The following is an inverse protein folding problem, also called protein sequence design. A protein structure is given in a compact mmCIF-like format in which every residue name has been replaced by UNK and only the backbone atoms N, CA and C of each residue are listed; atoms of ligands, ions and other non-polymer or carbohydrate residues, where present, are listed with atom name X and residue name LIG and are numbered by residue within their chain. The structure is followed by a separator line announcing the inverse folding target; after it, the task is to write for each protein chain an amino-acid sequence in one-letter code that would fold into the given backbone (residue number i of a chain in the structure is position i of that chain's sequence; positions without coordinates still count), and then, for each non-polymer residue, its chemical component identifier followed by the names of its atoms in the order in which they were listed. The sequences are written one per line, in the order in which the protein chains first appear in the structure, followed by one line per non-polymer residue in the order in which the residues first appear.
data_IF_677299521394
#
_entry.id   IF_677299521394
#
_cell.length_a   1.000
_cell.length_b   1.000
_cell.length_c   1.000
_cell.angle_alpha   90.00
_cell.angle_beta   90.00
_cell.angle_gamma   90.00
#
_symmetry.space_group_name_H-M   'P 1'
#
loop_
_entity.id
_entity.type
_entity.pdbx_description
1 polymer ?
#
# COMPACT_ATOMS: atom_id res chain seq x y z
N UNK A 1 7.61 35.32 16.67
CA UNK A 1 8.18 34.07 17.47
C UNK A 1 7.33 33.75 18.12
N UNK A 2 7.10 33.45 19.13
CA UNK A 2 6.38 32.70 19.89
C UNK A 2 4.70 32.21 20.08
N UNK A 3 4.09 33.41 19.13
CA UNK A 3 3.20 33.29 18.41
C UNK A 3 2.80 32.24 17.30
N UNK A 4 3.66 32.60 16.69
CA UNK A 4 4.34 31.77 15.07
C UNK A 4 4.57 30.28 15.38
N UNK A 5 5.01 29.62 16.53
CA UNK A 5 5.70 28.57 16.60
C UNK A 5 4.32 28.10 17.49
N UNK A 6 3.48 28.50 18.07
CA UNK A 6 2.21 28.30 18.52
C UNK A 6 1.30 27.85 17.80
N UNK A 7 0.78 29.00 16.72
CA UNK A 7 0.11 28.31 15.27
C UNK A 7 0.30 27.48 14.85
N UNK A 8 1.60 27.04 14.51
CA UNK A 8 2.63 26.26 13.89
C UNK A 8 2.03 24.87 14.51
N UNK A 9 2.66 25.24 15.81
CA UNK A 9 1.84 23.31 16.54
C UNK A 9 0.68 23.51 16.37
N UNK A 10 -0.76 23.90 16.44
CA UNK A 10 -1.84 23.76 16.53
C UNK A 10 -2.65 23.31 14.68
N UNK A 11 -1.53 23.84 14.04
CA UNK A 11 -1.97 23.79 12.53
C UNK A 11 -1.42 22.37 12.05
N UNK A 12 -0.27 21.93 12.69
CA UNK A 12 0.60 20.18 12.80
C UNK A 12 -0.23 19.66 13.32
N UNK A 13 -0.90 19.90 14.70
CA UNK A 13 -1.67 19.09 15.38
C UNK A 13 -2.68 18.71 14.74
N UNK A 14 -3.31 19.54 13.85
CA UNK A 14 -4.83 19.06 12.94
C UNK A 14 -4.38 18.92 12.04
N UNK A 15 -3.18 19.14 10.75
CA UNK A 15 -2.99 18.20 9.83
C UNK A 15 -2.54 16.63 10.18
N UNK A 16 -1.64 16.45 11.47
CA UNK A 16 -1.11 15.04 12.14
C UNK A 16 -2.59 13.93 12.37
N UNK A 17 -3.63 14.82 13.06
CA UNK A 17 -5.03 14.22 13.49
C UNK A 17 -5.58 14.01 12.22
N UNK A 18 -5.51 15.11 11.06
CA UNK A 18 -6.19 14.34 9.63
C UNK A 18 -5.73 13.22 8.71
N UNK A 19 -4.37 13.69 8.69
CA UNK A 19 -3.71 12.42 7.85
C UNK A 19 -4.12 11.02 9.21
N UNK A 20 -3.34 11.27 10.36
CA UNK A 20 -3.84 9.87 11.13
C UNK A 20 -5.06 8.96 10.77
N UNK A 21 -5.88 9.92 11.04
CA UNK A 21 -7.86 9.81 10.79
C UNK A 21 -7.93 8.86 9.04
N UNK A 22 -7.14 9.97 8.55
CA UNK A 22 -7.05 9.26 6.63
C UNK A 22 -6.30 7.64 6.51
N UNK A 23 -5.12 7.59 7.47
CA UNK A 23 -4.12 6.26 7.06
C UNK A 23 -5.02 5.64 7.70
N UNK A 24 -5.58 5.53 9.32
CA UNK A 24 -6.49 4.77 10.37
C UNK A 24 -7.94 4.12 9.38
N UNK A 25 -8.54 5.22 8.94
CA UNK A 25 -9.47 4.32 7.55
C UNK A 25 -9.12 3.93 6.43
N UNK A 26 -7.80 3.97 5.84
CA UNK A 26 -7.31 3.26 4.53
C UNK A 26 -6.97 1.93 5.34
N UNK A 27 -6.50 1.87 6.37
CA UNK A 27 -5.63 0.76 7.14
C UNK A 27 -6.87 -0.42 7.53
N UNK A 28 -8.19 0.28 8.36
CA UNK A 28 -9.28 -0.23 8.53
C UNK A 28 -9.83 -0.68 7.33
N UNK A 29 -9.94 -0.10 5.92
CA UNK A 29 -10.73 -0.16 4.64
C UNK A 29 -9.84 -1.88 4.13
N UNK A 30 -8.61 -1.81 4.22
CA UNK A 30 -7.78 -2.52 3.82
C UNK A 30 -8.25 -4.25 4.92
N UNK A 31 -8.65 -4.22 6.44
CA UNK A 31 -8.67 -5.31 6.44
C UNK A 31 -10.10 -5.52 6.62
N UNK A 32 -10.79 -4.71 6.41
CA UNK A 32 -12.71 -5.08 6.72
C UNK A 32 -12.10 -5.68 4.81
N UNK A 33 -11.75 -5.28 3.71
CA UNK A 33 -11.77 -5.52 2.19
C UNK A 33 -11.04 -7.15 2.11
N UNK A 34 -9.94 -7.19 3.12
CA UNK A 34 -9.47 -8.46 3.56
C UNK A 34 -10.46 -9.27 3.70
N UNK A 35 -11.60 -9.33 5.07
CA UNK A 35 -12.40 -10.00 5.23
C UNK A 35 -13.53 -9.94 4.34
N UNK A 36 -13.89 -9.12 3.83
CA UNK A 36 -15.24 -9.13 2.75
C UNK A 36 -14.87 -9.85 1.20
N UNK A 37 -13.59 -10.13 0.45
CA UNK A 37 -12.89 -10.59 0.13
C UNK A 37 -12.88 -12.41 0.81
N UNK A 38 -12.28 -12.89 1.68
CA UNK A 38 -12.69 -14.06 2.47
C UNK A 38 -14.00 -14.67 2.36
N UNK A 39 -15.31 -13.69 2.80
CA UNK A 39 -16.76 -14.11 3.21
C UNK A 39 -17.02 -14.11 1.65
N UNK A 40 -16.71 -13.86 0.63
CA UNK A 40 -17.14 -13.79 -0.47
C UNK A 40 -16.75 -14.64 -1.19
N UNK A 41 -15.54 -15.31 -0.98
CA UNK A 41 -14.45 -16.25 -1.43
C UNK A 41 -15.69 -17.99 -0.80
N UNK A 42 -15.52 -17.75 0.22
CA UNK A 42 -16.89 -18.57 1.33
C UNK A 42 -18.24 -18.98 0.29
N UNK A 43 -18.67 -17.54 0.34
CA UNK A 43 -19.87 -17.49 -0.37
C UNK A 43 -19.98 -18.30 -1.77
N UNK A 44 -19.09 -17.78 -2.59
CA UNK A 44 -18.72 -18.56 -4.26
C UNK A 44 -18.33 -20.23 -3.81
N UNK A 45 -18.05 -20.19 -2.90
CA UNK A 45 -17.68 -21.97 -2.53
C UNK A 45 -18.83 -22.34 -2.20
N UNK A 46 -19.55 -21.96 -1.68
CA UNK A 46 -21.14 -22.82 -1.07
C UNK A 46 -22.27 -22.54 -1.94
N UNK A 47 -22.40 -21.30 -3.10
CA UNK A 47 -22.93 -21.32 -3.80
C UNK A 47 -22.63 -22.11 -4.92
N UNK A 48 -21.23 -22.36 -5.23
CA UNK A 48 -21.11 -23.66 -6.49
C UNK A 48 -21.54 -24.74 -5.97
N UNK A 49 -21.46 -25.30 -4.46
CA UNK A 49 -21.99 -26.61 -4.21
C UNK A 49 -23.14 -27.07 -3.89
N UNK A 50 -24.27 -26.28 -4.71
CA UNK A 50 -26.23 -26.74 -4.98
C UNK A 50 -25.46 -27.34 -6.11
N UNK A 51 -24.39 -27.15 -7.33
CA UNK A 51 -24.39 -27.92 -8.34
C UNK A 51 -23.39 -29.19 -8.41
N UNK A 52 -22.19 -28.74 -7.99
CA UNK A 52 -20.92 -29.39 -8.09
C UNK A 52 -20.32 -29.71 -6.81
N UNK A 53 -19.85 -30.91 -6.91
CA UNK A 53 -18.97 -31.09 -5.16
C UNK A 53 -17.99 -29.98 -5.11
N UNK A 54 -18.03 -29.87 -3.56
CA UNK A 54 -17.56 -29.01 -2.69
C UNK A 54 -16.24 -28.44 -3.20
N UNK A 55 -15.41 -29.72 -3.20
CA UNK A 55 -14.17 -29.78 -3.92
C UNK A 55 -13.97 -29.01 -5.13
N UNK A 56 -14.60 -29.34 -6.37
CA UNK A 56 -14.66 -28.46 -7.46
C UNK A 56 -15.35 -27.00 -7.43
N UNK A 57 -15.95 -27.02 -6.51
CA UNK A 57 -16.09 -25.28 -6.27
C UNK A 57 -15.13 -24.36 -5.39
N UNK A 58 -14.45 -25.10 -4.59
CA UNK A 58 -13.07 -24.83 -4.01
C UNK A 58 -12.21 -24.64 -5.34
N UNK A 59 -11.97 -25.49 -6.10
CA UNK A 59 -11.00 -25.23 -6.83
C UNK A 59 -11.25 -24.35 -7.80
N UNK A 60 -12.52 -24.20 -8.33
CA UNK A 60 -12.70 -23.02 -9.05
C UNK A 60 -13.01 -21.79 -8.14
N UNK A 61 -12.97 -21.33 -6.68
CA UNK A 61 -12.93 -20.23 -6.34
C UNK A 61 -11.43 -19.88 -6.04
N UNK A 62 -10.63 -21.19 -5.93
CA UNK A 62 -9.34 -20.75 -5.95
C UNK A 62 -8.64 -20.40 -7.66
N UNK A 63 -9.05 -20.81 -8.75
CA UNK A 63 -8.93 -20.65 -10.10
C UNK A 63 -9.00 -18.94 -9.79
N UNK A 64 -10.17 -18.54 -9.69
CA UNK A 64 -10.90 -16.74 -9.74
C UNK A 64 -9.40 -16.21 -8.83
N UNK A 65 -9.14 -16.42 -7.61
CA UNK A 65 -8.19 -15.51 -7.09
C UNK A 65 -6.64 -16.02 -8.09
N UNK A 66 -6.28 -16.85 -8.39
CA UNK A 66 -5.12 -17.30 -9.11
C UNK A 66 -5.14 -16.64 -10.14
N UNK A 67 -6.20 -16.07 -11.19
CA UNK A 67 -5.89 -15.22 -11.79
C UNK A 67 -5.92 -13.63 -11.68
N UNK A 68 -6.35 -13.24 -10.47
CA UNK A 68 -6.27 -12.55 -9.85
C UNK A 68 -5.14 -11.99 -9.46
N UNK A 69 -4.56 -12.67 -8.68
CA UNK A 69 -3.08 -12.79 -8.51
C UNK A 69 -2.13 -12.39 -9.59
N UNK A 70 -2.54 -13.30 -10.47
CA UNK A 70 -1.47 -13.22 -11.76
C UNK A 70 -1.51 -11.90 -12.40
N UNK A 71 -2.75 -11.31 -12.30
CA UNK A 71 -2.73 -10.20 -13.34
C UNK A 71 -2.40 -8.83 -12.20
N UNK A 72 -2.86 -8.79 -11.03
CA UNK A 72 -2.06 -7.79 -9.95
C UNK A 72 -0.24 -8.36 -10.14
N UNK A 73 0.28 -8.94 -9.41
CA UNK A 73 1.25 -9.92 -9.83
C UNK A 73 2.67 -8.52 -11.20
N UNK A 74 1.71 -9.36 -12.08
CA UNK A 74 1.74 -8.74 -13.35
C UNK A 74 2.35 -7.10 -13.71
N UNK A 75 0.66 -6.65 -12.92
CA UNK A 75 0.67 -5.28 -12.99
C UNK A 75 1.93 -4.85 -12.02
N UNK A 76 1.76 -4.94 -10.73
CA UNK A 76 2.50 -4.23 -9.81
C UNK A 76 4.19 -4.64 -10.40
N UNK A 77 4.90 -5.47 -11.12
CA UNK A 77 5.47 -6.10 -11.49
C UNK A 77 6.48 -5.06 -12.88
N UNK A 78 4.99 -4.62 -14.03
CA UNK A 78 5.59 -3.53 -14.58
C UNK A 78 5.39 -1.96 -14.04
N UNK A 79 4.32 -1.95 -12.87
CA UNK A 79 4.57 -0.69 -12.48
C UNK A 79 6.07 -0.34 -11.67
N UNK A 80 6.38 -1.37 -11.24
CA UNK A 80 7.85 -1.51 -10.26
C UNK A 80 8.88 -1.32 -11.52
N UNK A 81 9.21 -1.95 -12.57
CA UNK A 81 10.17 -2.08 -13.40
C UNK A 81 9.86 0.11 -14.53
N UNK A 82 8.63 0.38 -14.71
CA UNK A 82 8.09 1.84 -15.19
C UNK A 82 9.22 2.66 -14.01
N UNK A 83 8.54 2.55 -12.25
CA UNK A 83 9.42 3.19 -11.41
C UNK A 83 10.99 3.57 -11.47
N UNK A 84 11.47 4.26 -11.98
CA UNK A 84 12.72 4.46 -12.59
C UNK A 84 13.62 5.05 -10.88
N UNK A 85 14.30 3.67 -10.77
CA UNK A 85 15.09 4.17 -9.17
C UNK A 85 15.98 4.40 -9.05
N UNK A 86 16.45 5.34 -10.63
CA UNK A 86 17.19 5.95 -10.66
C UNK A 86 16.41 7.46 -10.62
N UNK A 87 16.64 8.43 -9.47
CA UNK A 87 16.21 9.45 -9.37
C UNK A 87 17.28 10.31 -9.53
N UNK A 88 18.03 10.42 -10.33
CA UNK A 88 19.35 11.10 -10.54
C UNK A 88 19.76 12.47 -10.03
N UNK A 89 18.37 13.22 -10.19
CA UNK A 89 18.57 14.28 -8.84
C UNK A 89 19.04 14.17 -7.32
N UNK A 90 18.11 13.52 -6.86
CA UNK A 90 18.19 12.75 -5.43
C UNK A 90 19.61 11.88 -5.26
N UNK A 91 19.91 11.30 -6.31
CA UNK A 91 21.32 10.46 -6.15
C UNK A 91 22.98 11.82 -6.35
N UNK A 92 22.22 12.58 -6.92
CA UNK A 92 23.19 14.38 -7.22
C UNK A 92 23.46 14.46 -5.66
N UNK A 93 22.37 15.27 -4.78
CA UNK A 93 22.20 15.80 -3.68
C UNK A 93 22.57 15.07 -2.71
N UNK A 94 22.05 13.59 -2.58
CA UNK A 94 23.24 12.92 -1.53
C UNK A 94 24.52 12.04 -1.81
N UNK A 95 24.97 13.00 -3.17
CA UNK A 95 26.46 12.62 -3.45
C UNK A 95 27.49 13.55 -3.13
N UNK A 96 26.69 14.96 -3.49
CA UNK A 96 27.07 16.54 -2.88
C UNK A 96 27.28 16.91 -1.62
N UNK A 97 26.10 16.52 -0.75
CA UNK A 97 25.86 16.39 1.02
C UNK A 97 26.78 15.04 1.49
N UNK A 98 27.60 14.25 1.29
CA UNK A 98 28.90 13.05 1.02
C UNK A 98 29.84 13.49 1.19
N UNK A 99 30.32 14.27 -0.18
CA UNK A 99 31.08 15.32 -0.09
C UNK A 99 31.25 16.52 0.36
N UNK A 100 30.48 16.97 1.33
CA UNK A 100 30.66 18.38 1.79
C UNK A 100 30.65 17.64 3.40
N UNK A 101 30.21 16.58 3.90
CA UNK A 101 29.91 16.31 4.58
C UNK A 101 31.72 15.38 5.11
N UNK A 102 32.39 14.98 4.20
CA UNK A 102 33.66 14.24 3.84
C UNK A 102 34.71 15.36 3.69
N UNK A 103 34.34 17.09 3.03
CA UNK A 103 35.62 18.30 3.70
C UNK A 103 35.53 18.99 4.62
N UNK A 104 34.12 18.64 5.24
CA UNK A 104 34.33 19.25 6.73
C UNK A 104 34.79 18.14 7.79
N UNK A 105 34.98 17.22 7.42
CA UNK A 105 36.06 16.44 8.40
C UNK A 105 37.59 16.25 7.99
N UNK A 106 38.36 16.83 6.81
CA UNK A 106 39.45 16.79 6.73
C UNK A 106 39.65 18.77 7.55
#
# INVERSE_FOLDING_TARGET
MKQEVELAKVELKEEVGKVGKGAGMLGGAGVAGHFALLFLSLALMFLLDDWLPIEIGALITFGVWAVIAAVLALIGRRELQAANPQLPQTQQTIKEDVQWARAQKS
#
